data_IF_420031451951
#
_entry.id   IF_420031451951
#
_cell.length_a   1.000
_cell.length_b   1.000
_cell.length_c   1.000
_cell.angle_alpha   90.00
_cell.angle_beta   90.00
_cell.angle_gamma   90.00
#
_symmetry.space_group_name_H-M   'P 1'
#
loop_
_entity.id
_entity.type
_entity.pdbx_description
1 polymer ?
#
# COMPACT_ATOMS: atom_id res chain seq x y z
N UNK A 1 19.72 -24.27 -21.52
CA UNK A 1 19.38 -23.35 -20.19
C UNK A 1 19.92 -22.34 -20.32
N UNK A 2 18.99 -20.88 -19.79
CA UNK A 2 19.38 -20.17 -19.78
C UNK A 2 20.38 -19.30 -18.86
N UNK A 3 21.07 -18.51 -18.85
CA UNK A 3 22.06 -17.77 -18.18
C UNK A 3 21.56 -17.43 -17.01
N UNK A 4 22.02 -17.46 -16.14
CA UNK A 4 21.38 -16.88 -14.72
C UNK A 4 22.16 -15.84 -14.94
N UNK A 5 20.65 -14.81 -14.93
CA UNK A 5 20.29 -12.90 -15.04
C UNK A 5 21.30 -12.40 -13.60
N UNK A 6 22.60 -12.16 -14.07
CA UNK A 6 23.11 -11.42 -12.24
C UNK A 6 22.74 -10.26 -12.17
N UNK A 7 22.85 -10.36 -10.47
CA UNK A 7 22.53 -9.16 -9.99
C UNK A 7 22.49 -9.76 -8.38
N UNK A 8 21.96 -9.42 -7.33
CA UNK A 8 22.21 -9.37 -5.98
C UNK A 8 20.65 -10.08 -5.57
N UNK A 9 20.56 -10.61 -5.15
CA UNK A 9 19.47 -11.54 -4.38
C UNK A 9 19.45 -11.48 -2.94
N UNK A 10 18.33 -10.64 -2.33
CA UNK A 10 18.33 -11.56 -0.92
C UNK A 10 16.67 -10.92 -0.35
N UNK A 11 16.43 -12.12 0.55
CA UNK A 11 14.93 -12.03 0.97
C UNK A 11 14.85 -10.80 2.14
N UNK A 12 14.04 -10.40 2.16
CA UNK A 12 13.58 -8.80 3.23
C UNK A 12 14.37 -7.72 2.89
N UNK A 13 14.50 -7.73 1.37
CA UNK A 13 15.67 -6.48 1.22
C UNK A 13 14.98 -5.91 -0.17
N UNK A 14 14.84 -4.30 -0.27
CA UNK A 14 13.59 -3.88 -1.38
C UNK A 14 14.54 -4.14 -2.84
N UNK A 15 14.22 -4.16 -4.17
CA UNK A 15 15.01 -4.19 -5.06
C UNK A 15 15.30 -2.69 -5.03
N UNK A 16 15.42 -1.71 -5.00
CA UNK A 16 15.65 -0.48 -5.43
C UNK A 16 17.18 -0.51 -4.27
N UNK A 17 17.40 -1.05 -3.02
CA UNK A 17 18.71 -1.03 -2.29
C UNK A 17 19.05 -2.21 -2.71
N UNK A 18 18.86 -3.52 -3.35
CA UNK A 18 19.61 -4.19 -4.43
C UNK A 18 20.73 -3.70 -5.12
N UNK A 19 19.34 -3.02 -6.02
CA UNK A 19 20.08 -2.25 -7.25
C UNK A 19 20.73 -1.34 -6.97
N UNK A 20 21.08 -0.75 -5.78
CA UNK A 20 22.02 0.54 -5.42
C UNK A 20 23.35 -0.13 -4.92
N UNK A 21 23.19 -1.26 -4.22
CA UNK A 21 24.32 -2.14 -3.95
C UNK A 21 25.14 -3.04 -4.72
N UNK A 22 24.55 -3.04 -5.95
CA UNK A 22 24.74 -3.92 -7.42
C UNK A 22 25.06 -3.01 -7.67
N UNK A 23 25.19 -1.32 -8.25
CA UNK A 23 25.68 -0.10 -9.08
C UNK A 23 26.35 0.15 -8.46
N UNK A 24 26.74 0.70 -7.02
CA UNK A 24 27.80 1.47 -6.23
C UNK A 24 28.09 0.55 -5.39
N UNK A 25 29.08 -0.29 -4.99
CA UNK A 25 28.86 -1.19 -4.07
C UNK A 25 30.10 -0.44 -3.11
N UNK A 26 29.95 -0.60 -1.80
CA UNK A 26 30.62 -0.08 -1.31
C UNK A 26 30.40 1.62 -0.93
N UNK A 27 29.27 2.31 -1.87
CA UNK A 27 29.23 3.38 -1.35
C UNK A 27 27.64 3.53 -0.08
N UNK A 28 27.62 4.03 0.78
CA UNK A 28 26.71 4.52 1.30
C UNK A 28 25.12 4.84 0.96
N UNK A 29 24.04 3.90 1.07
CA UNK A 29 22.91 4.23 0.70
C UNK A 29 22.05 5.30 0.76
N UNK A 30 22.10 6.18 -0.22
CA UNK A 30 20.93 7.74 -0.31
C UNK A 30 19.71 7.28 0.92
N UNK A 31 20.02 8.18 1.78
CA UNK A 31 18.63 8.69 2.82
C UNK A 31 17.11 8.31 1.79
N UNK A 32 16.87 9.07 0.45
CA UNK A 32 15.52 8.74 0.07
C UNK A 32 15.67 7.42 -0.45
N UNK A 33 16.71 6.53 -1.28
CA UNK A 33 16.68 5.56 -1.53
C UNK A 33 16.07 4.79 -0.43
N UNK A 34 16.71 4.61 0.86
CA UNK A 34 16.64 3.66 2.15
C UNK A 34 14.95 4.47 2.53
N UNK A 35 14.65 5.19 2.60
CA UNK A 35 13.26 5.28 2.61
C UNK A 35 12.11 4.57 1.30
N UNK A 36 12.36 4.42 0.34
CA UNK A 36 11.39 4.29 -0.56
C UNK A 36 11.77 2.77 -0.39
N UNK A 37 13.13 2.10 0.13
CA UNK A 37 13.33 0.65 0.02
C UNK A 37 12.53 -0.02 1.37
N UNK A 38 12.86 1.23 2.66
CA UNK A 38 11.45 0.63 3.65
C UNK A 38 9.98 0.99 3.59
N UNK A 39 9.45 1.66 2.67
CA UNK A 39 8.54 1.73 2.43
C UNK A 39 7.73 0.16 1.51
N UNK A 40 8.52 -0.01 0.75
CA UNK A 40 8.57 -1.30 -0.45
C UNK A 40 8.29 -2.14 0.49
N UNK A 41 9.11 -2.81 1.47
CA UNK A 41 8.60 -3.91 2.12
C UNK A 41 7.80 -3.59 4.09
N UNK A 42 6.56 -2.67 3.70
CA UNK A 42 6.42 -1.87 4.90
C UNK A 42 6.85 -2.19 5.97
N UNK A 43 8.27 -1.66 6.36
CA UNK A 43 8.66 -1.04 7.25
C UNK A 43 8.22 0.36 7.30
N UNK A 44 7.63 0.55 8.33
CA UNK A 44 7.26 1.59 8.88
C UNK A 44 7.40 2.29 9.88
N UNK A 45 9.12 1.91 10.34
CA UNK A 45 9.57 2.09 11.98
C UNK A 45 10.07 3.36 12.07
N UNK A 46 10.77 3.86 10.93
CA UNK A 46 10.69 5.23 10.63
C UNK A 46 9.78 6.77 9.86
N UNK A 47 9.61 7.34 11.18
CA UNK A 47 7.75 8.15 10.49
C UNK A 47 8.55 8.87 9.29
N UNK A 48 9.60 9.07 8.84
CA UNK A 48 9.99 9.78 8.06
C UNK A 48 9.58 8.84 6.31
N UNK A 49 9.29 8.04 6.67
CA UNK A 49 9.03 6.65 5.41
C UNK A 49 7.87 7.29 4.44
N UNK A 50 6.49 6.98 5.49
CA UNK A 50 5.12 7.66 4.60
C UNK A 50 5.03 9.23 4.24
N UNK A 51 5.90 10.16 4.42
CA UNK A 51 5.44 11.42 4.01
C UNK A 51 6.67 11.80 3.18
N UNK A 52 7.97 10.69 3.35
CA UNK A 52 8.72 10.92 1.78
C UNK A 52 8.16 10.20 0.59
N UNK A 53 7.59 9.14 1.01
CA UNK A 53 6.69 8.16 -0.36
C UNK A 53 5.63 9.64 -0.81
N UNK A 54 4.96 9.60 -0.07
CA UNK A 54 3.72 10.58 -0.13
C UNK A 54 4.15 12.08 -1.19
N UNK A 55 5.16 12.61 -1.36
CA UNK A 55 6.08 13.27 -1.86
C UNK A 55 6.28 13.20 -2.89
N UNK A 56 6.57 11.90 -2.82
CA UNK A 56 7.37 11.27 -4.28
C UNK A 56 6.23 10.65 -5.26
N UNK A 57 5.10 10.33 -4.16
CA UNK A 57 4.31 9.96 -5.40
C UNK A 57 3.08 11.12 -5.54
N UNK A 58 3.55 12.69 -5.05
CA UNK A 58 2.60 13.64 -5.06
C UNK A 58 3.29 14.59 -6.49
N UNK A 59 4.36 14.06 -6.82
CA UNK A 59 5.30 14.47 -8.37
C UNK A 59 4.57 14.16 -9.43
N UNK A 60 3.68 12.76 -9.48
CA UNK A 60 2.84 12.31 -10.64
C UNK A 60 4.09 11.59 -11.45
N UNK A 61 4.86 11.50 -11.01
CA UNK A 61 6.42 10.85 -12.24
C UNK A 61 6.57 9.79 -11.44
N UNK A 62 6.33 8.58 -12.79
CA UNK A 62 6.38 7.32 -12.68
C UNK A 62 7.06 6.70 -13.71
N UNK A 63 7.82 7.38 -14.72
CA UNK A 63 8.77 7.06 -15.62
C UNK A 63 10.27 7.37 -15.22
N UNK A 64 10.81 6.03 -15.62
CA UNK A 64 12.56 5.99 -15.15
C UNK A 64 12.92 6.94 -15.31
N UNK A 65 12.47 7.94 -16.51
CA UNK A 65 13.52 8.74 -17.13
C UNK A 65 12.77 9.87 -16.62
N UNK A 66 12.16 10.19 -15.44
CA UNK A 66 12.03 11.37 -14.81
C UNK A 66 13.24 12.31 -14.16
N UNK A 67 13.71 13.13 -14.02
CA UNK A 67 14.43 13.80 -13.24
C UNK A 67 14.84 13.66 -12.00
N UNK A 68 13.68 13.91 -11.20
CA UNK A 68 13.95 13.33 -9.85
C UNK A 68 14.60 11.80 -9.31
N UNK A 69 14.42 11.03 -10.72
CA UNK A 69 15.22 9.48 -10.22
C UNK A 69 17.17 9.93 -10.23
N UNK A 70 17.23 10.85 -11.48
CA UNK A 70 18.82 11.14 -11.05
C UNK A 70 19.04 11.90 -9.97
N UNK A 71 17.81 13.05 -9.13
CA UNK A 71 18.25 13.41 -7.99
C UNK A 71 18.43 12.93 -7.42
N UNK A 72 17.67 11.78 -7.13
CA UNK A 72 17.80 10.51 -5.93
C UNK A 72 19.08 9.90 -5.54
N UNK A 73 19.49 9.27 -7.09
CA UNK A 73 20.20 8.55 -7.40
C UNK A 73 21.90 9.05 -6.87
N UNK A 74 21.69 10.26 -7.34
CA UNK A 74 22.95 11.07 -7.09
C UNK A 74 23.22 11.79 -6.08
N UNK A 75 22.26 11.67 -5.09
CA UNK A 75 22.30 12.37 -3.99
C UNK A 75 21.93 13.88 -3.45
N UNK A 76 21.45 14.30 -4.63
CA UNK A 76 21.39 16.13 -4.87
C UNK A 76 19.86 16.23 -4.50
N UNK A 77 18.81 14.77 -4.63
CA UNK A 77 17.64 15.52 -3.98
C UNK A 77 17.56 15.90 -2.38
N UNK A 78 17.13 16.92 -2.18
CA UNK A 78 16.73 17.74 -0.74
C UNK A 78 15.80 16.46 -0.21
N UNK A 79 15.60 15.82 0.08
CA UNK A 79 15.29 14.64 1.22
C UNK A 79 14.65 15.29 2.08
N UNK A 80 15.08 16.11 3.23
CA UNK A 80 14.44 16.85 4.20
C UNK A 80 13.30 17.79 3.62
N UNK A 81 13.52 18.64 2.35
CA UNK A 81 12.47 19.47 1.84
C UNK A 81 11.05 18.18 1.61
N UNK A 82 11.58 17.01 0.91
CA UNK A 82 10.45 16.38 0.48
C UNK A 82 10.01 15.78 1.43
N UNK A 83 10.34 15.55 2.81
CA UNK A 83 9.73 14.62 4.15
C UNK A 83 8.99 16.03 4.71
N UNK A 84 8.81 17.12 4.39
CA UNK A 84 8.38 18.38 4.90
C UNK A 84 7.24 18.73 4.28
N UNK A 85 7.36 18.52 2.71
CA UNK A 85 6.21 18.15 1.86
C UNK A 85 5.15 17.35 2.14
N UNK A 86 6.08 16.13 2.25
CA UNK A 86 5.15 15.08 2.33
C UNK A 86 4.18 14.76 3.56
N UNK A 87 4.72 15.64 4.76
CA UNK A 87 4.18 15.72 5.82
C UNK A 87 3.31 16.27 6.09
N UNK A 88 3.06 17.48 5.21
CA UNK A 88 1.88 18.02 4.79
C UNK A 88 0.54 17.47 4.16
N UNK A 89 1.35 16.88 3.05
CA UNK A 89 0.36 15.70 1.99
C UNK A 89 -0.69 14.88 3.27
N UNK A 90 0.74 14.07 4.12
CA UNK A 90 -0.23 13.15 4.46
C UNK A 90 -1.10 13.39 5.72
N UNK A 91 -0.99 14.76 6.31
CA UNK A 91 -1.62 15.39 7.33
C UNK A 91 -3.07 15.99 6.83
N UNK A 92 -2.90 16.45 5.79
CA UNK A 92 -4.14 16.66 4.93
C UNK A 92 -4.76 15.01 4.42
N UNK A 93 -4.10 14.40 3.81
CA UNK A 93 -4.78 12.99 3.73
C UNK A 93 -5.79 12.21 5.05
N UNK A 94 -4.88 12.78 6.03
CA UNK A 94 -5.27 12.07 6.87
C UNK A 94 -6.76 12.78 7.86
N UNK A 95 -6.58 13.94 7.88
CA UNK A 95 -8.23 14.63 7.88
C UNK A 95 -8.86 14.52 7.43
N UNK A 96 -9.09 14.10 5.97
CA UNK A 96 -10.30 13.86 4.75
C UNK A 96 -10.56 12.54 5.58
N UNK A 97 -9.83 11.34 5.53
CA UNK A 97 -9.69 10.12 6.26
C UNK A 97 -10.36 10.00 6.97
N UNK A 98 -10.11 10.91 8.39
CA UNK A 98 -11.10 10.88 9.26
C UNK A 98 -12.28 11.20 9.11
N UNK A 99 -13.34 11.76 8.52
CA UNK A 99 -14.14 11.90 7.78
C UNK A 99 -14.67 11.28 7.51
N UNK A 100 -14.00 10.81 6.53
CA UNK A 100 -14.72 9.88 5.05
C UNK A 100 -15.25 8.16 5.82
N UNK A 101 -13.76 7.65 6.59
CA UNK A 101 -14.20 6.27 6.92
C UNK A 101 -15.37 6.21 7.75
N UNK A 102 -15.25 7.44 8.65
CA UNK A 102 -16.42 7.41 9.64
C UNK A 102 -17.79 7.71 9.22
N UNK A 103 -18.28 7.75 7.74
CA UNK A 103 -19.21 8.13 6.85
C UNK A 103 -19.79 6.72 6.53
N UNK A 104 -18.29 5.98 5.93
CA UNK A 104 -18.54 5.34 4.92
C UNK A 104 -18.03 3.72 5.40
N UNK A 105 -17.48 3.84 5.85
CA UNK A 105 -17.13 2.18 6.69
C UNK A 105 -18.67 1.76 7.98
N UNK A 106 -18.48 0.74 7.10
CA UNK A 106 -19.47 -0.43 7.95
C UNK A 106 -18.83 -2.00 8.55
N UNK A 107 -19.28 -2.34 9.48
CA UNK A 107 -18.70 -3.73 9.91
C UNK A 107 -19.24 -4.93 8.87
N UNK A 108 -18.34 -5.91 9.14
CA UNK A 108 -19.33 -7.49 8.53
C UNK A 108 -18.12 -8.43 8.64
N UNK A 109 -18.45 -9.86 8.44
CA UNK A 109 -17.60 -10.95 8.88
C UNK A 109 -17.56 -11.57 7.52
N UNK A 110 -16.21 -12.65 7.82
CA UNK A 110 -15.97 -13.32 6.72
C UNK A 110 -15.39 -14.98 7.80
N UNK A 111 -16.44 -15.64 7.20
CA UNK A 111 -15.66 -16.83 7.99
C UNK A 111 -15.43 -17.05 9.45
N UNK A 112 -15.92 -16.16 10.18
CA UNK A 112 -15.81 -15.59 12.10
C UNK A 112 -14.52 -14.86 11.89
N UNK A 113 -14.42 -14.09 10.79
CA UNK A 113 -12.94 -13.00 10.95
C UNK A 113 -13.89 -11.49 10.71
N UNK A 114 -13.70 -10.32 11.91
CA UNK A 114 -14.27 -9.41 12.32
C UNK A 114 -13.60 -8.83 11.00
N UNK A 115 -14.59 -7.78 10.38
CA UNK A 115 -14.02 -7.05 8.85
C UNK A 115 -14.65 -5.45 8.76
N UNK A 116 -13.48 -4.94 8.19
CA UNK A 116 -14.28 -3.69 8.17
C UNK A 116 -14.38 -3.46 7.29
N UNK A 117 -15.24 -2.48 5.91
CA UNK A 117 -15.45 -2.47 5.20
C UNK A 117 -16.07 -0.67 4.61
N UNK A 118 -15.29 -0.43 3.29
CA UNK A 118 -15.98 0.77 2.65
C UNK A 118 -15.65 0.83 1.21
N UNK A 119 -16.77 1.77 0.61
CA UNK A 119 -17.13 1.30 -0.80
C UNK A 119 -15.86 2.76 -1.03
N UNK A 120 -14.79 2.56 -1.24
CA UNK A 120 -13.82 3.51 -1.53
C UNK A 120 -13.27 3.39 -2.60
N UNK A 121 -12.98 3.90 -3.93
CA UNK A 121 -12.30 3.69 -5.36
C UNK A 121 -10.56 3.96 -4.71
N UNK A 122 -9.96 3.12 -5.17
CA UNK A 122 -8.71 3.17 -5.19
C UNK A 122 -8.03 3.46 -3.74
N UNK A 123 -8.95 3.08 -2.43
CA UNK A 123 -8.61 2.83 -1.34
C UNK A 123 -7.32 1.74 -0.60
N UNK A 124 -6.41 2.54 0.52
CA UNK A 124 -5.39 2.26 0.45
C UNK A 124 -6.15 1.26 2.17
N UNK A 125 -4.82 0.36 2.45
CA UNK A 125 -5.31 0.16 4.26
C UNK A 125 -5.12 1.40 4.69
N UNK A 126 -4.57 2.10 4.58
CA UNK A 126 -4.16 3.43 5.48
C UNK A 126 -5.60 4.44 5.52
N UNK A 127 -6.43 3.93 4.45
CA UNK A 127 -7.89 4.84 4.63
C UNK A 127 -8.61 4.98 6.28
N UNK A 128 -8.36 3.39 6.20
CA UNK A 128 -8.75 3.11 8.19
C UNK A 128 -7.55 3.53 9.34
N UNK A 129 -6.84 3.66 9.00
CA UNK A 129 -5.75 3.97 10.20
C UNK A 129 -6.50 4.92 11.16
N UNK A 130 -6.76 6.06 10.70
CA UNK A 130 -8.14 6.95 11.67
C UNK A 130 -8.87 6.68 12.08
N UNK A 131 -10.02 5.20 12.05
CA UNK A 131 -10.75 4.55 12.38
C UNK A 131 -10.55 4.09 13.56
N UNK A 132 -11.27 4.72 14.60
CA UNK A 132 -10.92 4.26 16.47
C UNK A 132 -11.07 3.01 16.28
N UNK A 133 -10.62 2.00 16.80
CA UNK A 133 -10.45 0.61 17.39
C UNK A 133 -10.46 -0.28 15.96
N UNK A 134 -9.82 0.30 14.73
CA UNK A 134 -9.37 -0.98 13.86
C UNK A 134 -8.32 -1.67 14.52
N UNK A 135 -7.43 -1.54 15.55
CA UNK A 135 -6.79 -2.82 16.00
C UNK A 135 -7.89 -4.22 16.29
N UNK A 136 -9.47 -3.83 16.33
CA UNK A 136 -10.11 -4.96 17.05
C UNK A 136 -10.38 -5.98 15.75
N UNK A 137 -10.22 -5.27 14.30
CA UNK A 137 -11.01 -5.87 12.90
C UNK A 137 -9.52 -7.20 12.69
N UNK A 138 -10.00 -7.84 11.90
CA UNK A 138 -8.99 -9.05 11.17
C UNK A 138 -8.61 -8.56 9.83
N UNK A 139 -9.50 -8.14 8.99
CA UNK A 139 -9.39 -7.91 7.82
C UNK A 139 -10.00 -6.57 7.27
N UNK A 140 -9.31 -5.58 6.59
CA UNK A 140 -9.70 -3.95 6.40
C UNK A 140 -10.29 -4.48 4.73
N UNK A 141 -10.97 -4.24 4.21
CA UNK A 141 -11.62 -4.31 3.17
C UNK A 141 -12.50 -2.87 2.38
N UNK A 142 -11.73 -2.80 1.21
CA UNK A 142 -12.29 -1.90 0.20
C UNK A 142 -12.78 -2.45 -1.03
N UNK A 143 -13.57 -1.96 -1.85
CA UNK A 143 -14.72 -1.70 -2.56
C UNK A 143 -15.36 -0.85 -3.61
N UNK A 144 -15.31 -1.26 -4.74
CA UNK A 144 -16.17 -0.23 -5.86
C UNK A 144 -15.98 -1.15 -7.07
N UNK A 145 -16.89 -0.18 -7.45
CA UNK A 145 -17.53 -0.45 -9.12
C UNK A 145 -16.77 0.61 -9.84
N UNK A 146 -15.51 -0.37 -10.93
CA UNK A 146 -15.37 0.27 -12.18
C UNK A 146 -16.00 0.47 -13.33
N UNK A 147 -15.46 1.57 -14.05
CA UNK A 147 -16.16 1.83 -15.42
C UNK A 147 -16.83 0.92 -16.59
N UNK A 148 -16.63 -0.63 -16.20
CA UNK A 148 -16.96 -1.36 -17.10
C UNK A 148 -18.40 -2.36 -16.20
N UNK A 149 -18.96 -1.37 -15.10
CA UNK A 149 -19.61 -2.43 -14.12
C UNK A 149 -19.43 -3.56 -13.23
N UNK A 150 -18.04 -3.55 -12.90
CA UNK A 150 -17.70 -4.57 -12.28
C UNK A 150 -16.86 -4.38 -10.95
N UNK A 151 -17.10 -5.41 -10.25
CA UNK A 151 -16.75 -4.98 -8.73
C UNK A 151 -15.48 -5.15 -8.41
N UNK A 152 -14.39 -4.31 -7.71
CA UNK A 152 -13.27 -4.33 -7.45
C UNK A 152 -13.10 -4.71 -5.68
N UNK A 153 -12.52 -5.80 -5.26
CA UNK A 153 -12.15 -5.71 -3.65
C UNK A 153 -10.87 -5.61 -3.86
N UNK A 154 -10.48 -5.12 -1.92
CA UNK A 154 -9.09 -4.97 -1.77
C UNK A 154 -9.17 -5.44 -0.34
N UNK A 155 -8.54 -6.66 -0.07
CA UNK A 155 -8.29 -7.04 1.34
C UNK A 155 -6.62 -6.81 1.94
N UNK A 156 -7.20 -6.35 3.25
CA UNK A 156 -5.59 -5.90 3.90
C UNK A 156 -6.24 -6.51 5.15
N UNK A 157 -4.92 -7.22 5.89
CA UNK A 157 -5.08 -8.14 6.93
C UNK A 157 -4.82 -7.08 8.33
N UNK A 158 -5.17 -6.79 8.89
CA UNK A 158 -4.74 -5.80 10.06
C UNK A 158 -3.92 -6.95 11.41
N UNK A 159 -3.70 -8.10 11.22
CA UNK A 159 -3.41 -9.31 11.82
C UNK A 159 -2.24 -9.96 11.00
N UNK A 160 -1.31 -10.41 11.92
CA UNK A 160 -0.17 -11.13 11.40
C UNK A 160 -0.67 -12.14 10.93
N UNK A 161 -1.07 -12.95 11.50
CA UNK A 161 -1.89 -14.75 11.57
C UNK A 161 -2.62 -14.59 10.26
N UNK A 162 -3.76 -13.76 10.04
CA UNK A 162 -4.88 -13.62 8.61
C UNK A 162 -3.86 -13.56 7.78
N UNK A 163 -4.57 -14.40 6.66
CA UNK A 163 -4.05 -14.49 5.10
C UNK A 163 -4.60 -13.96 4.24
N UNK A 164 -5.31 -13.14 3.96
CA UNK A 164 -6.23 -12.37 2.89
C UNK A 164 -5.73 -12.63 1.57
N UNK A 165 -4.76 -13.77 1.07
CA UNK A 165 -4.90 -13.91 -0.06
C UNK A 165 -5.65 -15.22 -0.37
N UNK A 166 -5.88 -15.58 0.56
CA UNK A 166 -6.78 -16.90 0.75
C UNK A 166 -8.40 -16.16 0.31
N UNK A 167 -8.56 -15.30 0.95
CA UNK A 167 -9.77 -14.98 0.95
C UNK A 167 -10.28 -14.59 -0.35
N UNK A 168 -9.40 -13.64 -1.26
CA UNK A 168 -9.25 -13.20 -2.04
C UNK A 168 -9.14 -13.90 -3.45
N UNK A 169 -8.73 -15.41 -3.57
CA UNK A 169 -8.45 -16.97 -4.05
C UNK A 169 -9.99 -17.32 -4.12
N UNK A 170 -11.03 -16.87 -3.63
CA UNK A 170 -12.52 -17.37 -3.68
C UNK A 170 -13.20 -16.52 -4.09
N UNK A 171 -12.87 -15.01 -4.66
CA UNK A 171 -13.28 -14.28 -5.52
C UNK A 171 -12.58 -14.36 -7.21
N UNK A 172 -11.78 -15.36 -7.14
CA UNK A 172 -11.12 -15.41 -8.47
C UNK A 172 -9.52 -14.61 -8.71
N UNK A 173 -9.61 -13.98 -7.26
CA UNK A 173 -8.73 -13.19 -7.49
C UNK A 173 -7.04 -13.49 -6.32
N UNK A 174 -6.58 -12.73 -6.05
CA UNK A 174 -4.40 -13.27 -5.31
C UNK A 174 -4.19 -11.91 -4.41
N UNK A 175 -2.72 -12.31 -4.15
CA UNK A 175 -1.59 -11.54 -3.56
C UNK A 175 -1.00 -11.76 -2.72
N UNK A 176 -0.84 -11.04 -1.65
CA UNK A 176 -0.04 -11.70 -0.81
C UNK A 176 -0.95 -11.59 0.73
N UNK A 177 -0.20 -12.63 1.48
CA UNK A 177 -0.80 -12.26 2.87
C UNK A 177 -1.72 -11.57 3.88
N UNK A 178 -0.39 -10.63 3.34
CA UNK A 178 -1.19 -9.38 3.99
C UNK A 178 -2.04 -8.31 3.19
N UNK A 179 -2.33 -8.17 2.02
CA UNK A 179 -2.36 -7.54 0.75
C UNK A 179 -2.86 -8.52 -0.11
N UNK A 180 -4.23 -8.19 -0.78
CA UNK A 180 -5.09 -9.22 -2.02
C UNK A 180 -6.24 -8.47 -2.24
N UNK A 181 -6.54 -8.71 -3.50
CA UNK A 181 -7.45 -8.26 -4.45
C UNK A 181 -8.09 -9.08 -4.87
N UNK A 182 -9.17 -8.86 -5.36
CA UNK A 182 -10.08 -9.74 -6.54
C UNK A 182 -10.91 -8.93 -7.28
N UNK A 183 -10.62 -8.33 -8.49
CA UNK A 183 -11.35 -7.91 -9.76
C UNK A 183 -12.22 -8.28 -10.93
N UNK A 184 -13.17 -7.79 -11.12
CA UNK A 184 -13.87 -7.92 -12.57
C UNK A 184 -15.30 -8.49 -11.86
N UNK A 185 -15.38 -8.55 -10.69
CA UNK A 185 -16.62 -9.10 -10.02
C UNK A 185 -17.97 -8.83 -10.40
N UNK A 186 -19.08 -9.66 -11.61
CA UNK A 186 -20.30 -9.27 -11.75
C UNK A 186 -20.99 -8.62 -10.42
N UNK A 187 -21.13 -9.25 -9.53
CA UNK A 187 -21.75 -9.02 -8.33
C UNK A 187 -21.08 -8.65 -7.17
N UNK A 188 -21.48 -7.71 -6.17
CA UNK A 188 -20.79 -8.12 -4.63
C UNK A 188 -21.14 -9.55 -4.00
N UNK A 189 -19.84 -9.51 -3.30
CA UNK A 189 -20.39 -10.67 -2.37
C UNK A 189 -21.34 -10.24 -1.05
N UNK A 190 -22.17 -11.70 -1.44
CA UNK A 190 -22.97 -11.84 0.14
C UNK A 190 -22.89 -11.31 1.64
N UNK A 191 -21.31 -11.00 2.07
CA UNK A 191 -20.99 -10.63 3.18
C UNK A 191 -21.13 -9.23 2.99
N UNK A 192 -20.43 -8.45 1.80
CA UNK A 192 -21.00 -6.82 1.68
C UNK A 192 -22.95 -6.22 1.43
N UNK A 193 -23.31 -7.13 0.89
CA UNK A 193 -24.38 -7.05 0.47
C UNK A 193 -25.87 -6.88 2.03
N UNK A 194 -25.26 -8.03 2.78
CA UNK A 194 -25.61 -8.25 3.81
C UNK A 194 -25.93 -7.69 5.17
N UNK A 195 -24.85 -6.86 4.96
CA UNK A 195 -24.11 -5.78 5.85
C UNK A 195 -24.74 -4.33 5.63
N UNK A 196 -25.38 -4.26 4.16
CA UNK A 196 -25.68 -2.67 4.27
C UNK A 196 -27.30 -2.61 4.56
N UNK A 197 -27.96 -4.16 4.30
CA UNK A 197 -29.51 -4.36 4.78
C UNK A 197 -29.54 -4.43 6.21
#
# INVERSE_FOLDING_TARGET
GAEPIKGLRRTGTAAIELSWEYYYPGRPVPLGISLLAKHDIFDLSDPRVQPFEYAMQSLGQNRPDDPVWTELFSGRLDTGKMIGEGERILAWINARNYHLVRSMAFETEIDGLKCICANMPQGRSSFFDTLDGIKDYDVMINFYMNKKRRWNLSFYSAKKEVDVSKIAARFGGGGHKGAAGASALAELPDFIVKAVH
#
